data_IF_698514219772
#
_entry.id   IF_698514219772
#
_cell.length_a   1.000
_cell.length_b   1.000
_cell.length_c   1.000
_cell.angle_alpha   90.00
_cell.angle_beta   90.00
_cell.angle_gamma   90.00
#
_symmetry.space_group_name_H-M   'P 1'
#
loop_
_entity.id
_entity.type
_entity.pdbx_description
1 polymer ?
#
# COMPACT_ATOMS: atom_id res chain seq x y z
N UNK A 1 -4.15 -11.11 2.03
CA UNK A 1 -5.00 -11.88 3.53
C UNK A 1 -4.51 -13.06 3.68
N UNK A 2 -3.76 -14.24 2.41
CA UNK A 2 -3.97 -15.77 2.49
C UNK A 2 -3.42 -16.35 4.47
N UNK A 3 -2.73 -15.76 5.03
CA UNK A 3 -2.40 -16.06 6.27
C UNK A 3 -3.07 -15.10 7.33
N UNK A 4 -4.14 -14.38 7.55
CA UNK A 4 -4.90 -13.93 8.11
C UNK A 4 -6.26 -14.71 8.54
N UNK A 5 -6.76 -15.31 7.92
CA UNK A 5 -7.66 -16.39 7.75
C UNK A 5 -7.36 -17.71 7.50
N UNK A 6 -7.86 -18.87 8.22
CA UNK A 6 -8.01 -19.93 7.80
C UNK A 6 -8.53 -20.14 6.83
N UNK A 7 -7.43 -21.16 5.89
CA UNK A 7 -7.91 -21.96 4.34
C UNK A 7 -7.70 -23.26 4.77
N UNK A 8 -6.11 -23.51 4.50
CA UNK A 8 -5.92 -25.15 4.58
C UNK A 8 -4.51 -25.25 5.85
N UNK A 9 -4.69 -25.25 6.90
CA UNK A 9 -3.82 -25.40 8.09
C UNK A 9 -2.47 -25.66 7.69
N UNK A 10 -2.08 -27.04 7.09
CA UNK A 10 -1.40 -27.64 6.95
C UNK A 10 -0.38 -26.97 5.98
N UNK A 11 -1.13 -26.74 4.67
CA UNK A 11 -0.32 -25.53 3.73
C UNK A 11 0.22 -24.20 4.44
N UNK A 12 -1.08 -23.80 4.68
CA UNK A 12 -0.67 -22.25 5.57
C UNK A 12 0.51 -22.66 6.38
N UNK A 13 0.57 -23.51 7.24
CA UNK A 13 2.28 -23.77 8.43
C UNK A 13 3.04 -23.97 7.40
N UNK A 14 3.21 -24.64 6.33
CA UNK A 14 4.43 -24.99 5.09
C UNK A 14 4.72 -23.64 4.66
N UNK A 15 3.61 -23.29 4.47
CA UNK A 15 4.05 -21.97 3.56
C UNK A 15 4.41 -20.47 4.41
N UNK A 16 3.95 -20.56 5.58
CA UNK A 16 4.81 -19.53 6.73
C UNK A 16 6.24 -19.77 6.86
N UNK A 17 6.66 -20.81 7.53
CA UNK A 17 7.89 -21.98 7.39
C UNK A 17 8.55 -21.41 6.28
N UNK A 18 8.17 -22.17 4.88
CA UNK A 18 9.01 -21.53 3.70
C UNK A 18 9.36 -19.88 3.93
N UNK A 19 8.16 -19.43 4.04
CA UNK A 19 8.22 -17.43 3.59
C UNK A 19 9.43 -17.19 5.08
N UNK A 20 9.08 -17.83 5.98
CA UNK A 20 9.85 -17.27 7.42
C UNK A 20 11.32 -17.46 6.93
N UNK A 21 11.99 -18.52 6.62
CA UNK A 21 12.93 -19.11 6.47
C UNK A 21 13.35 -18.34 4.83
N UNK A 22 12.90 -17.98 3.86
CA UNK A 22 13.42 -17.18 2.44
C UNK A 22 14.00 -15.77 2.80
N UNK A 23 12.66 -15.16 4.26
CA UNK A 23 12.71 -13.54 4.52
C UNK A 23 14.34 -14.03 5.53
N UNK A 24 14.48 -14.48 6.78
CA UNK A 24 15.60 -14.73 7.25
C UNK A 24 16.76 -14.90 6.60
N UNK A 25 17.09 -15.35 5.55
CA UNK A 25 17.99 -15.39 4.85
C UNK A 25 18.21 -14.53 3.27
N UNK A 26 17.34 -13.92 3.26
CA UNK A 26 17.27 -12.08 2.96
C UNK A 26 17.98 -11.47 3.85
N UNK A 27 18.22 -11.57 5.14
CA UNK A 27 18.94 -10.72 5.77
C UNK A 27 20.42 -11.11 5.97
N UNK A 28 20.73 -11.84 5.27
CA UNK A 28 22.25 -12.60 5.07
C UNK A 28 22.37 -13.94 6.35
N UNK A 29 21.57 -13.87 7.12
CA UNK A 29 21.82 -15.08 8.15
C UNK A 29 21.49 -15.98 7.09
N UNK A 30 21.93 -17.44 7.64
CA UNK A 30 21.70 -18.98 7.02
C UNK A 30 20.18 -19.46 7.72
N UNK A 31 19.40 -20.04 6.52
CA UNK A 31 18.44 -20.78 7.62
C UNK A 31 18.37 -21.66 6.68
N UNK A 32 17.82 -22.86 7.24
CA UNK A 32 17.52 -24.10 5.69
C UNK A 32 15.80 -24.02 5.82
N UNK A 33 15.71 -24.38 4.33
CA UNK A 33 14.24 -24.56 3.93
C UNK A 33 13.13 -25.66 4.80
N UNK A 34 12.32 -25.05 5.64
CA UNK A 34 11.20 -26.65 6.08
C UNK A 34 11.21 -27.63 5.09
N UNK A 35 11.29 -29.19 6.04
CA UNK A 35 10.85 -30.20 5.14
C UNK A 35 9.57 -30.57 6.07
N UNK A 36 8.62 -31.58 5.11
CA UNK A 36 7.72 -32.21 5.69
C UNK A 36 7.88 -33.21 6.71
N UNK A 37 9.33 -33.63 6.46
CA UNK A 37 9.43 -34.66 8.30
C UNK A 37 9.99 -33.71 9.37
N UNK A 38 10.10 -32.45 9.39
CA UNK A 38 10.44 -31.50 10.51
C UNK A 38 9.34 -31.08 11.58
N UNK A 39 9.78 -31.51 12.70
CA UNK A 39 9.13 -31.60 13.86
C UNK A 39 8.98 -29.65 13.73
N UNK A 40 7.29 -29.62 13.11
CA UNK A 40 6.80 -28.14 13.50
C UNK A 40 6.97 -26.92 14.73
N UNK A 41 7.28 -27.45 16.22
CA UNK A 41 7.68 -26.97 16.90
C UNK A 41 9.63 -26.31 17.24
N UNK A 42 10.18 -27.22 16.98
CA UNK A 42 11.48 -27.43 16.21
C UNK A 42 11.77 -25.80 15.19
N UNK A 43 10.97 -26.61 13.69
CA UNK A 43 11.06 -25.21 13.20
C UNK A 43 10.60 -24.05 13.55
N UNK A 44 9.07 -23.72 14.36
CA UNK A 44 8.84 -22.39 14.75
C UNK A 44 10.14 -21.59 15.62
N UNK A 45 10.39 -22.95 16.65
CA UNK A 45 11.29 -22.39 17.65
C UNK A 45 13.15 -21.61 16.94
N UNK A 46 13.32 -22.10 15.84
CA UNK A 46 14.28 -21.68 15.12
C UNK A 46 14.22 -20.40 14.73
N UNK A 47 12.43 -20.15 14.13
CA UNK A 47 12.41 -19.14 13.42
C UNK A 47 12.47 -17.72 14.24
N UNK A 48 11.88 -18.17 15.56
CA UNK A 48 11.77 -17.40 16.90
C UNK A 48 13.08 -17.07 17.44
N UNK A 49 14.41 -18.00 17.57
CA UNK A 49 15.63 -17.24 17.60
C UNK A 49 16.15 -16.77 16.99
N UNK A 50 15.73 -16.75 15.76
CA UNK A 50 16.48 -15.67 14.33
C UNK A 50 15.35 -14.12 14.67
N UNK A 51 14.26 -14.48 14.94
CA UNK A 51 13.79 -13.34 15.52
C UNK A 51 13.91 -12.76 16.41
N UNK A 52 14.47 -13.16 17.34
CA UNK A 52 14.95 -12.63 18.77
C UNK A 52 16.62 -11.65 18.51
N UNK A 53 17.75 -12.90 17.54
CA UNK A 53 18.67 -12.26 17.52
C UNK A 53 18.92 -10.80 16.44
N UNK A 54 17.68 -10.28 15.80
CA UNK A 54 17.53 -9.54 14.58
C UNK A 54 17.00 -8.45 16.50
N UNK A 55 16.50 -8.92 17.82
CA UNK A 55 16.51 -7.83 18.99
C UNK A 55 15.08 -7.62 18.80
N UNK A 56 13.89 -8.42 17.97
CA UNK A 56 12.75 -8.96 17.90
C UNK A 56 12.14 -9.36 19.25
N UNK A 57 11.45 -9.09 20.27
CA UNK A 57 10.91 -9.90 21.17
C UNK A 57 9.43 -10.55 21.08
N UNK A 58 8.86 -11.54 20.83
CA UNK A 58 7.55 -11.81 21.09
C UNK A 58 7.52 -12.51 22.62
N UNK A 59 6.52 -12.34 22.76
CA UNK A 59 5.45 -12.73 24.28
C UNK A 59 4.07 -13.71 23.88
N UNK A 60 4.61 -15.08 22.98
CA UNK A 60 3.83 -15.81 23.07
C UNK A 60 4.47 -17.52 22.95
N UNK A 61 3.67 -18.76 22.89
CA UNK A 61 4.61 -19.88 22.97
C UNK A 61 4.16 -20.57 21.38
N UNK A 62 5.00 -21.50 20.75
CA UNK A 62 5.25 -21.78 19.43
C UNK A 62 3.69 -22.39 19.09
N UNK A 63 3.40 -23.06 20.08
CA UNK A 63 1.78 -23.66 19.55
C UNK A 63 0.54 -22.38 18.99
N UNK A 64 1.07 -21.49 18.85
CA UNK A 64 0.20 -19.71 18.24
C UNK A 64 0.48 -20.09 16.64
N UNK A 65 1.29 -20.23 16.55
CA UNK A 65 2.21 -20.40 14.92
C UNK A 65 1.76 -21.64 14.12
N UNK A 66 1.70 -23.07 14.82
CA UNK A 66 0.96 -24.40 14.29
C UNK A 66 -0.01 -23.90 13.65
N UNK A 67 -0.93 -23.32 13.42
CA UNK A 67 -2.15 -23.36 12.88
C UNK A 67 -1.94 -22.55 11.32
N UNK A 68 -0.66 -21.89 11.25
CA UNK A 68 0.04 -21.31 10.05
C UNK A 68 -0.85 -20.09 9.44
N UNK A 69 -1.65 -19.60 10.07
CA UNK A 69 -2.92 -18.30 10.22
C UNK A 69 -2.75 -18.12 11.66
N UNK A 70 -3.19 -16.23 11.48
CA UNK A 70 -3.94 -15.33 12.48
C UNK A 70 -2.80 -14.45 12.98
N UNK A 71 -3.00 -13.57 13.91
CA UNK A 71 -2.56 -12.64 13.88
C UNK A 71 -0.97 -12.70 14.42
N UNK A 72 -0.01 -13.40 14.99
CA UNK A 72 0.86 -14.09 15.21
C UNK A 72 1.92 -14.14 14.45
N UNK A 73 1.32 -15.05 13.70
CA UNK A 73 1.93 -15.49 12.39
C UNK A 73 2.07 -14.50 11.29
N UNK A 74 1.32 -13.40 11.14
CA UNK A 74 1.49 -11.90 10.34
C UNK A 74 2.57 -11.09 11.13
N UNK A 75 2.01 -11.21 12.37
CA UNK A 75 3.14 -10.55 13.40
C UNK A 75 4.77 -10.72 13.00
N UNK A 76 4.85 -11.92 13.38
CA UNK A 76 6.16 -12.78 12.67
C UNK A 76 6.80 -12.12 11.43
N UNK A 77 6.02 -12.39 10.65
CA UNK A 77 6.37 -12.43 8.83
C UNK A 77 6.80 -10.96 8.62
N UNK A 78 5.73 -9.83 9.48
CA UNK A 78 5.89 -8.50 9.33
C UNK A 78 7.20 -8.06 9.74
N UNK A 79 7.35 -8.51 10.95
CA UNK A 79 9.05 -8.13 11.57
C UNK A 79 9.93 -8.57 10.94
N UNK A 80 10.03 -9.89 10.13
CA UNK A 80 10.75 -10.66 9.46
C UNK A 80 11.29 -9.71 8.31
N UNK A 81 10.24 -9.15 7.72
CA UNK A 81 10.03 -8.30 6.56
C UNK A 81 10.69 -7.04 6.65
N UNK A 82 10.68 -6.34 8.07
CA UNK A 82 10.69 -5.47 8.28
C UNK A 82 12.18 -5.11 8.53
N UNK A 83 13.05 -6.33 9.43
CA UNK A 83 14.62 -6.83 9.09
C UNK A 83 15.26 -6.82 7.42
N UNK A 84 14.39 -7.65 6.77
CA UNK A 84 14.59 -7.61 5.02
C UNK A 84 14.72 -5.85 4.70
N UNK A 85 14.01 -5.24 4.59
CA UNK A 85 13.88 -3.78 4.62
C UNK A 85 15.54 -2.84 4.95
N UNK A 86 15.15 -3.31 6.15
CA UNK A 86 16.93 -2.51 6.62
C UNK A 86 18.23 -2.93 6.11
N UNK A 87 18.44 -4.25 6.02
CA UNK A 87 19.24 -4.99 5.76
C UNK A 87 19.50 -4.53 3.84
N UNK A 88 18.35 -4.40 3.06
CA UNK A 88 18.53 -3.82 1.51
C UNK A 88 18.58 -2.55 1.83
N UNK A 89 18.69 -1.57 2.49
CA UNK A 89 18.43 -0.46 2.81
C UNK A 89 17.45 0.42 1.81
N UNK A 90 16.27 -0.33 2.17
CA UNK A 90 15.25 -0.08 1.51
C UNK A 90 14.67 1.37 1.20
N UNK A 91 14.42 2.18 -0.06
CA UNK A 91 13.78 3.66 0.43
C UNK A 91 12.55 3.70 -0.18
N UNK A 92 11.56 4.14 -0.32
CA UNK A 92 10.38 4.31 -0.68
C UNK A 92 10.75 5.40 -2.01
N UNK A 93 10.76 5.22 -3.06
CA UNK A 93 10.94 6.11 -4.41
C UNK A 93 9.51 6.84 -4.60
N UNK A 94 9.33 8.74 -5.18
CA UNK A 94 8.26 9.28 -5.26
C UNK A 94 6.98 8.40 -6.25
N UNK A 95 6.19 8.33 -6.11
CA UNK A 95 5.37 7.93 -7.28
C UNK A 95 5.41 8.88 -8.56
N UNK A 96 5.97 8.15 -10.18
CA UNK A 96 5.55 8.91 -11.15
C UNK A 96 4.29 8.64 -11.84
N UNK A 97 3.80 10.01 -11.46
CA UNK A 97 2.51 10.47 -12.09
C UNK A 97 3.05 10.27 -13.58
N UNK A 98 1.91 9.25 -14.70
CA UNK A 98 2.12 9.89 -16.10
C UNK A 98 1.52 11.05 -16.53
N UNK A 99 1.84 12.04 -16.84
CA UNK A 99 1.07 13.33 -17.16
C UNK A 99 -0.30 12.86 -17.99
N UNK A 100 -1.05 13.63 -17.61
CA UNK A 100 -2.60 13.90 -17.90
C UNK A 100 -2.21 14.04 -19.20
N UNK A 101 -2.67 13.59 -20.34
CA UNK A 101 -2.98 13.75 -21.66
C UNK A 101 -3.61 14.86 -21.55
N UNK A 102 -3.30 16.48 -21.39
CA UNK A 102 -4.57 17.14 -21.49
C UNK A 102 -5.18 17.33 -22.49
N UNK A 103 -6.35 16.83 -22.50
CA UNK A 103 -7.61 16.83 -23.38
C UNK A 103 -7.58 18.65 -24.11
N UNK A 104 -7.39 18.55 -25.58
CA UNK A 104 -7.66 19.94 -26.00
C UNK A 104 -9.24 20.00 -26.27
N UNK A 105 -9.89 20.34 -24.95
CA UNK A 105 -11.05 20.66 -24.59
C UNK A 105 -11.14 22.12 -25.93
N UNK A 106 -11.55 21.79 -27.16
CA UNK A 106 -11.57 22.73 -28.49
C UNK A 106 -12.19 23.81 -27.34
N UNK A 107 -12.05 24.96 -27.21
CA UNK A 107 -12.36 26.33 -26.69
C UNK A 107 -13.61 26.22 -27.92
N UNK A 108 -14.90 26.43 -27.71
CA UNK A 108 -15.75 26.72 -28.33
C UNK A 108 -16.11 28.30 -28.70
N UNK A 109 -15.70 29.41 -29.47
CA UNK A 109 -15.18 30.73 -29.28
C UNK A 109 -17.26 31.15 -29.25
N UNK A 110 -17.66 31.13 -28.40
CA UNK A 110 -18.78 31.55 -28.05
C UNK A 110 -18.62 33.48 -28.49
N UNK A 111 -18.70 33.28 -30.09
CA UNK A 111 -18.91 34.67 -30.58
C UNK A 111 -20.34 35.60 -30.75
N UNK A 112 -20.79 35.77 -29.41
CA UNK A 112 -21.95 36.25 -29.43
C UNK A 112 -21.63 37.63 -29.05
N UNK A 113 -20.85 38.52 -29.10
CA UNK A 113 -20.57 39.72 -28.69
C UNK A 113 -22.38 40.52 -29.27
N UNK A 114 -22.76 40.47 -27.87
CA UNK A 114 -23.57 41.36 -27.70
C UNK A 114 -23.50 42.93 -27.68
N UNK A 115 -23.87 44.47 -28.75
CA UNK A 115 -23.59 45.44 -28.65
C UNK A 115 -24.26 46.20 -27.45
N UNK A 116 -23.92 46.77 -26.55
CA UNK A 116 -24.74 47.27 -25.60
C UNK A 116 -24.60 48.74 -25.69
N UNK A 117 -24.16 48.88 -27.04
CA UNK A 117 -23.95 50.78 -27.19
C UNK A 117 -24.90 51.05 -28.10
N UNK A 118 -25.65 51.15 -28.43
CA UNK A 118 -27.25 51.99 -29.40
C UNK A 118 -28.55 52.67 -28.49
N UNK A 119 -28.33 51.48 -26.67
CA UNK A 119 -29.34 52.37 -26.27
C UNK A 119 -29.13 53.26 -25.52
N UNK A 120 -27.95 54.03 -25.03
CA UNK A 120 -27.85 55.51 -24.43
C UNK A 120 -28.50 56.35 -25.26
N UNK A 121 -28.07 56.21 -26.43
CA UNK A 121 -28.28 57.49 -27.22
C UNK A 121 -29.88 57.77 -27.54
N UNK A 122 -30.97 57.21 -27.47
CA UNK A 122 -32.45 56.95 -27.67
C UNK A 122 -33.05 57.31 -26.28
N UNK A 123 -32.33 57.45 -25.63
CA UNK A 123 -32.82 57.83 -23.86
C UNK A 123 -32.63 59.75 -23.55
N UNK A 124 -31.83 60.29 -24.01
CA UNK A 124 -31.43 61.66 -24.04
C UNK A 124 -32.20 62.21 -24.98
N UNK A 125 -33.00 61.40 -26.27
CA UNK A 125 -34.02 62.00 -27.55
C UNK A 125 -35.12 62.60 -26.71
N UNK A 126 -35.84 62.03 -25.96
CA UNK A 126 -36.80 61.45 -25.15
C UNK A 126 -37.54 63.30 -23.66
N UNK A 127 -36.41 63.13 -23.41
CA UNK A 127 -36.82 63.92 -22.29
C UNK A 127 -36.25 65.62 -22.87
N UNK A 128 -37.04 66.09 -24.27
CA UNK A 128 -37.14 67.42 -24.92
C UNK A 128 -38.75 68.12 -25.29
N UNK A 129 -39.34 66.83 -25.02
CA UNK A 129 -40.76 67.16 -25.45
C UNK A 129 -41.90 66.73 -24.54
N UNK A 130 -42.22 68.03 -23.54
CA UNK A 130 -43.24 67.70 -22.52
C UNK A 130 -42.91 68.81 -21.64
N UNK A 131 -42.98 70.30 -21.80
CA UNK A 131 -42.69 71.37 -21.25
C UNK A 131 -43.80 72.78 -21.99
N UNK A 132 -45.61 72.31 -21.65
CA UNK A 132 -46.17 72.95 -22.43
C UNK A 132 -47.51 72.21 -22.51
#
# INVERSE_FOLDING_TARGET
>A
HYFALPTNPGEQFYMFCTLAAWLINKTGHHFDQPRESDDPNATISNILLELRSFGNSVDFPPSKLKAGYGEQVCYVLDCLAEEVLKHISFSWKRPAYPAEEQDDETVVEDDAELTLNKIEDEIAVSSRIGNC
#
